data_IF_045778449915
#
_entry.id   IF_045778449915
#
_cell.length_a   1.000
_cell.length_b   1.000
_cell.length_c   1.000
_cell.angle_alpha   90.00
_cell.angle_beta   90.00
_cell.angle_gamma   90.00
#
_symmetry.space_group_name_H-M   'P 1'
#
loop_
_entity.id
_entity.type
_entity.pdbx_description
1 polymer ?
#
# COMPACT_ATOMS: atom_id res chain seq x y z
N UNK A 1 -52.57 -28.70 38.23
CA UNK A 1 -51.42 -28.50 37.72
C UNK A 1 -50.61 -27.53 37.12
N UNK A 2 -50.96 -26.16 37.16
CA UNK A 2 -50.89 -25.43 35.99
C UNK A 2 -49.57 -25.09 35.66
N UNK A 3 -49.31 -24.80 34.40
CA UNK A 3 -48.41 -23.74 33.46
C UNK A 3 -47.02 -23.64 34.65
N UNK A 4 -45.80 -23.73 33.77
CA UNK A 4 -44.72 -23.52 34.40
C UNK A 4 -43.62 -23.77 32.87
N UNK A 5 -43.76 -23.66 31.38
CA UNK A 5 -42.90 -23.93 30.33
C UNK A 5 -43.02 -23.00 29.57
N UNK A 6 -43.77 -21.85 29.81
CA UNK A 6 -43.25 -20.82 28.95
C UNK A 6 -42.72 -19.83 28.94
N UNK A 7 -41.72 -19.21 28.87
CA UNK A 7 -40.63 -17.94 28.76
C UNK A 7 -39.51 -18.04 29.29
N UNK A 8 -38.95 -19.33 28.55
CA UNK A 8 -37.46 -18.70 28.10
C UNK A 8 -36.77 -18.38 27.20
N UNK A 9 -36.65 -16.87 26.77
CA UNK A 9 -36.15 -15.98 26.22
C UNK A 9 -34.81 -16.28 26.48
N UNK A 10 -34.34 -17.22 25.56
CA UNK A 10 -32.90 -17.29 25.28
C UNK A 10 -32.41 -15.38 24.58
N UNK A 11 -32.20 -14.89 25.78
CA UNK A 11 -31.61 -13.72 25.22
C UNK A 11 -30.12 -14.00 24.47
N UNK A 12 -30.35 -14.08 23.33
CA UNK A 12 -29.04 -13.54 22.81
C UNK A 12 -28.07 -12.33 23.39
N UNK A 13 -27.67 -12.51 24.29
CA UNK A 13 -26.48 -11.23 24.54
C UNK A 13 -25.33 -11.33 23.57
N UNK A 14 -26.10 -10.42 22.85
CA UNK A 14 -25.27 -9.34 21.62
C UNK A 14 -24.03 -9.03 22.27
N UNK A 15 -22.88 -9.57 22.41
CA UNK A 15 -21.58 -9.39 22.45
C UNK A 15 -20.88 -7.85 21.66
N UNK A 16 -21.97 -7.23 20.99
CA UNK A 16 -21.52 -5.85 20.01
C UNK A 16 -20.20 -5.14 20.56
N UNK A 17 -20.79 -4.95 21.80
CA UNK A 17 -19.87 -3.12 22.59
C UNK A 17 -18.23 -3.82 21.76
N UNK A 18 -17.83 -4.87 22.39
CA UNK A 18 -16.66 -5.14 22.44
C UNK A 18 -15.63 -5.18 21.14
N UNK A 19 -16.66 -6.00 20.07
CA UNK A 19 -16.39 -6.06 18.57
C UNK A 19 -15.85 -4.33 17.97
N UNK A 20 -17.18 -3.39 18.18
CA UNK A 20 -16.75 -2.48 17.66
C UNK A 20 -15.98 -1.47 18.44
N UNK A 21 -15.73 -1.47 19.46
CA UNK A 21 -14.28 -1.06 20.61
C UNK A 21 -13.11 -1.05 20.03
N UNK A 22 -12.43 -2.68 19.31
CA UNK A 22 -11.93 -3.16 18.62
C UNK A 22 -11.42 -2.81 17.08
N UNK A 23 -12.15 -2.51 16.19
CA UNK A 23 -12.20 -1.94 15.13
C UNK A 23 -12.37 -0.82 14.69
N UNK A 24 -12.96 0.29 15.50
CA UNK A 24 -13.12 2.04 15.92
C UNK A 24 -11.55 2.37 16.25
N UNK A 25 -10.79 1.57 17.44
CA UNK A 25 -9.28 1.43 17.86
C UNK A 25 -8.63 1.02 16.52
N UNK A 26 -8.81 -0.12 15.70
CA UNK A 26 -8.15 0.10 14.52
C UNK A 26 -8.28 0.88 13.44
N UNK A 27 -9.08 1.16 13.09
CA UNK A 27 -9.87 2.35 12.33
C UNK A 27 -8.95 3.90 12.67
N UNK A 28 -8.76 3.91 14.11
CA UNK A 28 -8.54 5.57 14.29
C UNK A 28 -7.12 5.27 14.43
N UNK A 29 -6.29 4.60 15.01
CA UNK A 29 -4.99 3.97 14.55
C UNK A 29 -4.58 4.17 12.83
N UNK A 30 -5.43 3.62 12.46
CA UNK A 30 -4.80 3.31 10.77
C UNK A 30 -5.21 5.29 10.12
N UNK A 31 -6.32 5.26 10.65
CA UNK A 31 -6.22 6.98 9.67
C UNK A 31 -5.18 7.77 10.75
N UNK A 32 -4.79 7.49 11.64
CA UNK A 32 -4.30 8.46 12.59
C UNK A 32 -2.76 8.36 11.88
N UNK A 33 -2.03 6.76 11.77
CA UNK A 33 -1.10 6.66 11.23
C UNK A 33 -0.37 6.90 9.88
N UNK A 34 -1.91 6.73 9.08
CA UNK A 34 -1.79 7.50 7.48
C UNK A 34 -1.95 9.01 7.30
N UNK A 35 -2.74 9.58 8.29
CA UNK A 35 -2.41 11.02 8.31
C UNK A 35 -0.97 11.56 8.49
N UNK A 36 -0.08 11.53 9.35
CA UNK A 36 0.79 11.38 10.21
C UNK A 36 2.00 11.18 9.00
N UNK A 37 2.09 10.15 8.45
CA UNK A 37 3.10 9.82 7.18
C UNK A 37 2.49 10.93 5.70
N UNK A 38 1.74 11.03 5.69
CA UNK A 38 1.32 11.81 4.35
C UNK A 38 1.54 13.10 5.10
N UNK A 39 1.49 13.99 6.10
CA UNK A 39 1.29 14.92 6.82
C UNK A 39 3.29 15.35 7.19
N UNK A 40 4.20 14.74 7.27
CA UNK A 40 5.18 14.00 7.21
C UNK A 40 6.19 14.26 5.98
N UNK A 41 5.22 13.13 5.38
CA UNK A 41 5.87 13.41 3.97
C UNK A 41 5.76 14.92 3.05
N UNK A 42 4.58 15.40 3.13
CA UNK A 42 4.00 16.92 3.16
C UNK A 42 5.20 17.76 3.20
N UNK A 43 5.28 17.52 4.43
CA UNK A 43 6.19 18.44 5.51
C UNK A 43 7.56 18.58 4.60
N UNK A 44 8.14 17.26 4.44
CA UNK A 44 9.36 17.06 3.44
C UNK A 44 9.67 17.78 2.30
N UNK A 45 8.26 18.30 1.85
CA UNK A 45 8.42 19.08 0.24
C UNK A 45 9.47 20.13 0.46
N UNK A 46 10.65 20.18 -0.68
CA UNK A 46 11.64 20.72 -1.41
C UNK A 46 12.78 20.46 -0.82
N UNK A 47 13.06 19.51 0.08
CA UNK A 47 13.82 19.04 1.02
C UNK A 47 14.90 17.73 0.36
N UNK A 48 16.20 17.30 0.56
CA UNK A 48 16.94 16.18 0.19
C UNK A 48 16.03 15.01 0.35
N UNK A 49 15.22 15.06 1.13
CA UNK A 49 14.68 13.63 1.40
C UNK A 49 13.69 13.45 0.00
N UNK A 50 12.48 14.21 -0.02
CA UNK A 50 12.06 14.49 -1.41
C UNK A 50 12.44 14.28 -2.40
N UNK A 51 13.89 14.79 -2.69
CA UNK A 51 14.65 14.14 -4.13
C UNK A 51 15.45 13.10 -3.54
N UNK A 52 15.48 12.74 -2.81
CA UNK A 52 15.56 11.16 -2.87
C UNK A 52 15.10 9.97 -2.93
N UNK A 53 13.59 10.51 -2.57
CA UNK A 53 12.52 9.33 -2.54
C UNK A 53 11.87 9.69 -4.39
N UNK A 54 11.89 10.95 -4.94
CA UNK A 54 11.44 11.38 -6.48
C UNK A 54 12.49 10.92 -7.27
N UNK A 55 13.70 11.45 -6.83
CA UNK A 55 14.65 10.99 -8.47
C UNK A 55 15.60 9.86 -7.67
N UNK A 56 15.82 9.61 -6.86
CA UNK A 56 16.82 8.73 -6.69
C UNK A 56 16.29 7.21 -6.50
N UNK A 57 15.32 6.95 -5.85
CA UNK A 57 14.40 5.74 -5.50
C UNK A 57 13.08 5.59 -6.40
N UNK A 58 12.67 6.90 -7.22
CA UNK A 58 11.52 6.46 -8.37
C UNK A 58 11.66 6.55 -9.74
N UNK A 59 12.46 7.90 -10.14
CA UNK A 59 12.61 8.08 -11.56
C UNK A 59 14.26 7.25 -11.99
N UNK A 60 15.26 7.25 -11.47
CA UNK A 60 16.52 6.46 -12.08
C UNK A 60 16.00 5.20 -12.38
N UNK A 61 15.42 4.21 -10.92
CA UNK A 61 15.22 2.67 -11.58
C UNK A 61 14.06 2.94 -12.68
N UNK A 62 13.35 3.37 -13.16
CA UNK A 62 12.72 3.76 -13.80
C UNK A 62 13.01 3.91 -15.00
N UNK A 63 13.86 4.52 -15.42
CA UNK A 63 14.54 5.26 -16.74
C UNK A 63 15.54 3.57 -16.54
N UNK A 64 16.28 3.31 -15.65
CA UNK A 64 17.13 2.03 -16.07
C UNK A 64 16.81 0.85 -16.30
N UNK A 65 15.33 0.45 -15.71
CA UNK A 65 14.19 -0.67 -16.13
C UNK A 65 13.72 -0.15 -17.90
N UNK A 66 13.49 0.96 -18.14
CA UNK A 66 12.77 1.21 -19.08
C UNK A 66 13.99 0.91 -20.23
N UNK A 67 15.14 1.34 -20.32
CA UNK A 67 16.23 1.01 -21.16
C UNK A 67 16.61 -0.40 -20.97
N UNK A 68 16.58 -1.05 -19.55
CA UNK A 68 17.00 -2.82 -20.05
C UNK A 68 15.92 -3.72 -20.75
N UNK A 69 14.96 -3.12 -20.91
CA UNK A 69 13.58 -3.34 -21.53
C UNK A 69 13.88 -3.30 -22.90
N UNK A 70 13.58 -2.05 -23.18
CA UNK A 70 13.53 -1.13 -24.60
C UNK A 70 14.72 -0.14 -24.79
N UNK A 71 16.00 -0.70 -24.89
CA UNK A 71 17.27 -0.01 -24.78
C UNK A 71 17.50 1.15 -26.22
N UNK A 72 16.59 1.51 -27.09
CA UNK A 72 16.38 1.96 -28.18
C UNK A 72 15.51 3.60 -27.66
N UNK A 73 15.31 3.66 -26.60
CA UNK A 73 13.97 4.58 -26.00
C UNK A 73 15.07 5.49 -25.63
N UNK A 74 16.60 4.89 -24.85
CA UNK A 74 17.36 5.75 -24.55
C UNK A 74 16.59 7.01 -23.35
N UNK A 75 16.39 6.32 -22.28
CA UNK A 75 15.54 7.20 -21.01
C UNK A 75 16.45 7.78 -20.03
N UNK A 76 16.11 9.00 -20.01
CA UNK A 76 17.20 9.23 -19.32
C UNK A 76 16.34 10.28 -18.08
N UNK A 77 17.06 10.10 -16.32
CA UNK A 77 16.26 10.53 -15.16
C UNK A 77 16.96 11.88 -15.03
N UNK A 78 16.16 13.09 -15.61
CA UNK A 78 16.22 14.37 -15.22
C UNK A 78 15.56 15.03 -14.19
N UNK A 79 15.71 14.93 -12.80
CA UNK A 79 15.14 15.77 -11.47
C UNK A 79 14.27 14.63 -11.34
N UNK A 80 12.59 14.77 -11.58
CA UNK A 80 11.63 14.48 -11.38
C UNK A 80 10.92 14.24 -12.93
N UNK A 81 11.67 14.15 -13.59
CA UNK A 81 11.37 13.67 -15.35
C UNK A 81 12.17 12.64 -15.87
N UNK A 82 11.45 11.51 -16.35
CA UNK A 82 12.34 10.20 -17.84
C UNK A 82 12.41 11.10 -18.81
N UNK A 83 13.11 11.17 -19.52
CA UNK A 83 13.38 12.18 -20.47
C UNK A 83 14.04 11.11 -21.80
N UNK A 84 13.55 11.14 -23.29
CA UNK A 84 13.88 10.40 -24.29
C UNK A 84 13.76 11.41 -25.44
N UNK A 85 14.49 10.59 -26.98
CA UNK A 85 14.30 11.47 -27.99
C UNK A 85 12.80 11.18 -27.95
N UNK A 86 11.68 10.77 -27.57
CA UNK A 86 10.25 10.48 -28.40
C UNK A 86 9.81 11.34 -27.12
N UNK A 87 10.44 12.07 -25.99
CA UNK A 87 9.52 12.88 -25.35
C UNK A 87 9.68 13.00 -23.94
N UNK A 88 8.82 13.13 -22.61
CA UNK A 88 9.20 13.34 -21.34
C UNK A 88 8.22 12.77 -20.62
N UNK A 89 8.36 11.84 -19.60
CA UNK A 89 7.21 11.52 -18.25
C UNK A 89 7.47 12.72 -17.35
N UNK A 90 6.98 13.22 -16.66
CA UNK A 90 6.89 14.09 -15.22
C UNK A 90 6.49 13.03 -14.19
N UNK A 91 6.93 12.69 -13.17
CA UNK A 91 6.85 12.04 -12.15
C UNK A 91 6.63 13.26 -10.83
N UNK A 92 5.41 13.49 -10.45
CA UNK A 92 4.61 14.56 -9.63
C UNK A 92 4.32 13.68 -8.20
N UNK A 93 4.13 14.26 -7.74
CA UNK A 93 3.98 13.77 -6.15
C UNK A 93 2.43 13.27 -6.19
N UNK A 94 2.96 11.64 -5.59
CA UNK A 94 1.78 10.86 -5.37
C UNK A 94 1.49 9.86 -6.93
N UNK A 95 2.34 10.36 -7.83
CA UNK A 95 3.06 9.10 -8.91
C UNK A 95 4.12 8.53 -8.27
N UNK A 96 4.74 8.66 -7.64
CA UNK A 96 6.04 7.96 -7.05
C UNK A 96 5.49 6.71 -5.83
N UNK A 97 4.25 6.49 -5.70
CA UNK A 97 4.14 5.69 -5.24
C UNK A 97 3.88 5.34 -3.28
N UNK A 98 4.57 6.34 -2.54
CA UNK A 98 4.30 6.54 -1.42
C UNK A 98 3.02 6.67 -0.88
N UNK A 99 2.35 7.00 -1.22
CA UNK A 99 0.91 6.99 -0.69
C UNK A 99 0.35 5.55 -0.28
N UNK A 100 0.52 4.63 -1.09
CA UNK A 100 0.07 3.53 -1.01
C UNK A 100 1.01 2.62 -0.41
N UNK A 101 2.44 3.08 -0.11
CA UNK A 101 3.42 2.96 0.90
C UNK A 101 2.24 2.88 2.32
N UNK A 102 2.46 4.20 2.36
CA UNK A 102 2.03 4.83 3.98
C UNK A 102 0.45 4.30 4.18
N UNK A 103 -0.88 3.88 3.20
CA UNK A 103 -1.75 2.87 3.50
C UNK A 103 -1.43 1.91 3.99
N UNK A 104 -0.56 1.24 3.06
CA UNK A 104 0.21 -0.56 3.60
C UNK A 104 1.13 -0.35 5.34
N UNK A 105 1.35 0.86 5.81
CA UNK A 105 2.15 0.59 6.62
C UNK A 105 1.49 1.33 7.89
N UNK A 106 0.55 2.25 7.33
CA UNK A 106 -0.51 2.32 8.32
C UNK A 106 -1.81 1.20 8.82
N UNK A 107 -1.80 0.37 8.12
CA UNK A 107 -2.62 -0.96 8.09
C UNK A 107 -1.76 -1.75 9.12
N UNK A 108 -0.63 -1.77 9.08
CA UNK A 108 0.56 -3.13 9.30
C UNK A 108 0.70 -2.30 10.86
N UNK A 109 0.60 -0.88 11.47
CA UNK A 109 0.79 -0.29 12.42
C UNK A 109 -0.68 -0.19 13.34
N UNK A 110 -1.56 -0.52 12.54
CA UNK A 110 -3.10 0.06 13.61
C UNK A 110 -3.62 -1.67 13.97
N UNK A 111 -2.67 -3.03 12.45
CA UNK A 111 -2.91 -4.53 12.91
C UNK A 111 -2.23 -4.83 14.64
N UNK A 112 -3.29 -5.64 15.44
CA UNK A 112 -2.43 -6.10 16.51
C UNK A 112 -1.79 -6.68 16.46
N UNK A 113 -0.52 -7.03 16.10
CA UNK A 113 0.47 -8.28 15.74
C UNK A 113 2.11 -8.08 16.36
N UNK A 114 2.53 -9.01 17.29
CA UNK A 114 4.06 -8.47 17.64
C UNK A 114 4.69 -7.48 16.76
N UNK A 115 6.05 -6.97 17.21
CA UNK A 115 6.28 -5.46 16.75
C UNK A 115 7.50 -6.27 15.77
N UNK A 116 8.12 -7.55 15.82
CA UNK A 116 8.78 -8.44 15.20
C UNK A 116 8.20 -9.06 13.78
N UNK A 117 7.32 -9.01 13.52
CA UNK A 117 6.20 -9.44 12.45
C UNK A 117 5.37 -8.09 11.67
N UNK A 118 5.39 -7.40 12.31
CA UNK A 118 4.84 -5.74 11.72
C UNK A 118 6.65 -5.50 10.94
N UNK A 119 7.55 -5.27 11.62
CA UNK A 119 8.73 -5.12 10.99
C UNK A 119 8.60 -5.43 9.34
N UNK A 120 9.01 -6.93 9.98
CA UNK A 120 9.03 -7.60 8.10
C UNK A 120 8.09 -7.49 7.45
N UNK A 121 6.61 -7.32 7.87
CA UNK A 121 5.43 -6.99 6.75
C UNK A 121 6.06 -5.44 6.32
N UNK A 122 6.22 -4.61 7.43
CA UNK A 122 6.66 -3.47 6.80
C UNK A 122 7.41 -3.00 5.98
N UNK A 123 8.63 -3.77 6.01
CA UNK A 123 10.01 -4.15 5.09
C UNK A 123 9.41 -4.92 3.67
N UNK A 124 8.40 -6.09 4.00
CA UNK A 124 8.50 -6.56 2.68
C UNK A 124 7.20 -6.17 2.00
N UNK A 125 6.27 -5.15 2.38
CA UNK A 125 5.16 -4.67 2.20
C UNK A 125 5.51 -3.67 0.90
N UNK A 126 6.31 -1.98 1.99
CA UNK A 126 7.23 -1.43 1.40
C UNK A 126 8.20 -1.73 0.00
N UNK A 127 8.54 -2.75 -0.22
CA UNK A 127 9.06 -3.35 -1.24
C UNK A 127 8.54 -3.93 -2.16
N UNK A 128 7.29 -4.69 -2.27
CA UNK A 128 6.51 -4.96 -3.13
C UNK A 128 5.26 -3.97 -3.76
N UNK A 129 5.16 -3.03 -2.85
CA UNK A 129 4.20 -1.88 -3.27
C UNK A 129 5.09 -0.90 -4.37
N UNK A 130 6.29 -1.04 -3.75
CA UNK A 130 7.79 -0.34 -4.67
C UNK A 130 7.84 -0.64 -5.91
N UNK A 131 7.80 -1.75 -6.26
CA UNK A 131 7.99 -2.73 -7.34
C UNK A 131 6.91 -2.40 -7.97
N UNK A 132 5.65 -2.55 -7.66
CA UNK A 132 4.39 -2.72 -8.38
C UNK A 132 3.97 -0.86 -8.96
N UNK A 133 4.41 0.12 -8.40
CA UNK A 133 4.54 1.21 -8.53
C UNK A 133 5.71 1.62 -9.22
N UNK A 134 7.31 0.93 -9.71
CA UNK A 134 8.23 1.13 -10.78
C UNK A 134 7.38 0.48 -12.26
N UNK A 135 6.94 -0.74 -12.21
CA UNK A 135 6.21 -1.39 -13.09
C UNK A 135 5.03 -0.38 -13.49
N UNK A 136 4.34 0.25 -12.68
CA UNK A 136 3.42 1.54 -13.48
C UNK A 136 3.86 2.49 -13.59
N UNK A 137 5.02 2.80 -13.43
CA UNK A 137 6.01 4.15 -13.88
C UNK A 137 6.38 3.40 -15.57
N UNK A 138 7.15 2.58 -15.50
CA UNK A 138 7.34 2.07 -16.70
C UNK A 138 6.00 1.77 -17.86
N UNK A 139 5.22 1.38 -17.38
CA UNK A 139 3.84 1.34 -17.97
C UNK A 139 3.08 2.36 -18.62
N UNK A 140 3.05 3.48 -17.62
CA UNK A 140 2.82 5.13 -17.84
C UNK A 140 3.64 5.34 -19.06
N UNK A 141 5.03 5.50 -18.59
CA UNK A 141 6.31 5.96 -19.86
C UNK A 141 5.80 5.43 -21.25
N UNK A 142 5.33 4.21 -21.59
CA UNK A 142 5.21 3.86 -22.65
C UNK A 142 3.62 4.20 -23.49
N UNK A 143 2.89 4.25 -22.20
CA UNK A 143 1.48 4.32 -22.72
C UNK A 143 1.65 5.90 -22.76
N UNK A 144 2.48 6.99 -22.49
CA UNK A 144 2.37 8.23 -22.79
C UNK A 144 2.67 8.11 -24.63
N UNK A 145 3.63 8.08 -25.03
CA UNK A 145 4.33 8.16 -25.95
C UNK A 145 3.31 7.09 -27.35
N UNK A 146 3.13 5.95 -27.01
CA UNK A 146 2.38 4.82 -28.08
C UNK A 146 0.38 5.11 -28.20
N UNK A 147 0.34 5.35 -26.88
CA UNK A 147 -0.99 5.51 -26.98
C UNK A 147 -2.12 6.49 -25.60
N UNK A 148 -2.64 7.86 -25.99
CA UNK A 148 -2.75 8.71 -25.09
C UNK A 148 -4.25 8.02 -24.06
N UNK A 149 -4.85 7.39 -24.83
CA UNK A 149 -5.84 7.04 -23.82
C UNK A 149 -5.91 5.68 -23.39
N UNK A 150 -4.60 4.88 -23.63
CA UNK A 150 -4.12 3.91 -22.84
C UNK A 150 -3.57 4.56 -21.54
N UNK A 151 -2.53 6.29 -22.04
CA UNK A 151 -1.82 6.72 -20.55
C UNK A 151 -3.53 6.79 -19.47
N UNK A 152 -4.24 7.39 -19.95
CA UNK A 152 -5.42 8.36 -19.01
C UNK A 152 -5.95 7.18 -17.96
N UNK A 153 -6.14 6.18 -19.07
CA UNK A 153 -6.57 4.92 -18.01
C UNK A 153 -5.99 4.34 -17.06
N UNK A 154 -4.84 4.38 -17.45
CA UNK A 154 -3.49 3.73 -16.94
C UNK A 154 -3.44 4.15 -15.28
N UNK A 155 -3.23 5.83 -15.63
CA UNK A 155 -2.75 6.83 -14.38
C UNK A 155 -3.66 7.01 -13.69
N UNK A 156 -4.84 6.93 -14.20
CA UNK A 156 -5.98 7.71 -13.13
C UNK A 156 -7.02 6.91 -12.44
N UNK A 157 -7.13 5.17 -13.31
CA UNK A 157 -8.17 4.40 -12.60
C UNK A 157 -7.28 3.04 -12.58
N UNK A 158 -6.72 2.48 -13.74
CA UNK A 158 -6.38 1.05 -13.99
C UNK A 158 -4.84 0.57 -12.37
N UNK A 159 -4.06 1.59 -12.51
CA UNK A 159 -2.68 1.25 -12.50
C UNK A 159 -2.79 1.22 -10.71
N UNK A 160 -3.19 2.60 -10.49
CA UNK A 160 -3.28 3.12 -8.76
C UNK A 160 -4.39 1.78 -8.17
N UNK A 161 -5.78 1.61 -8.43
CA UNK A 161 -6.76 0.69 -8.25
C UNK A 161 -6.05 -0.88 -8.11
N UNK A 162 -5.30 -1.43 -8.98
CA UNK A 162 -4.30 -2.66 -8.98
C UNK A 162 -3.56 -2.47 -8.41
N UNK A 163 -2.71 -1.65 -7.39
CA UNK A 163 -1.52 -1.40 -6.76
C UNK A 163 -2.75 -1.63 -5.45
N UNK A 164 -3.68 -0.98 -5.14
CA UNK A 164 -4.14 -0.64 -4.03
C UNK A 164 -4.69 -2.15 -3.82
N UNK A 165 -5.68 -2.94 -4.18
CA UNK A 165 -5.98 -4.36 -4.82
C UNK A 165 -4.78 -5.30 -3.87
N UNK A 166 -3.96 -5.35 -4.58
CA UNK A 166 -2.53 -6.46 -4.32
C UNK A 166 -1.75 -5.79 -3.28
N UNK A 167 -2.07 -4.29 -2.73
CA UNK A 167 -1.66 -3.95 -1.28
C UNK A 167 -2.76 -4.45 -0.08
N UNK A 168 -4.13 -4.57 -0.74
CA UNK A 168 -4.82 -5.28 0.73
C UNK A 168 -4.73 -6.73 0.83
N UNK A 169 -4.77 -7.64 -0.67
CA UNK A 169 -4.04 -9.15 -0.79
C UNK A 169 -2.87 -9.46 -0.09
N UNK A 170 -1.56 -8.57 -0.15
CA UNK A 170 -0.20 -8.97 0.64
C UNK A 170 -1.11 -8.53 2.19
N UNK A 171 -1.55 -7.57 2.92
CA UNK A 171 -2.33 -7.27 3.62
C UNK A 171 -2.63 -8.30 4.22
N UNK A 172 -3.77 -9.06 3.90
CA UNK A 172 -4.40 -9.80 4.13
C UNK A 172 -3.60 -11.13 4.42
N UNK A 173 -2.84 -11.69 3.37
CA UNK A 173 -1.82 -12.61 3.13
C UNK A 173 -0.76 -12.76 4.53
N UNK A 174 -0.09 -11.66 4.57
CA UNK A 174 1.12 -11.32 6.01
C UNK A 174 0.18 -11.28 7.30
N UNK A 175 -1.52 -10.32 7.17
CA UNK A 175 -1.81 -11.12 8.35
C UNK A 175 -2.22 -12.29 8.86
N UNK A 176 -2.38 -13.09 7.77
CA UNK A 176 -2.89 -14.11 8.35
C UNK A 176 -2.10 -15.28 9.03
N UNK A 177 -0.68 -14.82 8.43
CA UNK A 177 0.57 -15.42 9.25
C UNK A 177 0.93 -15.22 10.81
N UNK A 178 0.17 -14.09 11.23
CA UNK A 178 0.36 -14.20 12.54
C UNK A 178 -0.57 -14.83 13.34
N UNK A 179 -1.95 -15.26 12.62
CA UNK A 179 -3.01 -15.83 13.07
C UNK A 179 -2.77 -16.96 13.45
N UNK A 180 -2.45 -17.73 12.33
CA UNK A 180 -1.75 -19.18 12.57
C UNK A 180 -0.58 -19.43 13.62
N UNK A 181 -0.08 -18.44 14.13
CA UNK A 181 0.79 -18.70 15.17
C UNK A 181 0.12 -18.73 16.62
N UNK A 182 -0.94 -17.78 16.48
CA UNK A 182 -1.52 -17.93 18.38
C UNK A 182 -2.78 -19.06 18.21
N UNK A 183 -2.63 -20.21 16.87
CA UNK A 183 -3.18 -21.48 16.98
C UNK A 183 -2.72 -22.57 17.38
N UNK A 184 -1.48 -22.84 18.07
CA UNK A 184 -1.23 -24.49 17.99
C UNK A 184 -1.96 -24.62 19.27
N UNK A 185 -2.73 -25.86 19.13
CA UNK A 185 -3.75 -26.38 20.40
C UNK A 185 -2.63 -26.92 21.29
N UNK A 186 -2.55 -25.89 22.58
CA UNK A 186 -1.73 -26.23 23.96
C UNK A 186 -2.67 -27.50 24.36
N UNK A 187 -2.37 -28.84 23.69
CA UNK A 187 -2.60 -29.87 24.10
C UNK A 187 -1.37 -30.98 23.85
N UNK A 188 -0.35 -31.07 24.45
CA UNK A 188 0.17 -32.46 24.49
C UNK A 188 -0.27 -33.26 25.34
N UNK A 189 -0.47 -34.23 25.16
CA UNK A 189 -0.66 -35.84 25.55
C UNK A 189 -1.98 -36.03 26.87
#
# INVERSE_FOLDING_TARGET
>A
MALNNLLNPVMHRVERPRMFARELRFALLFLLAFFLLQYGYSASRGTAFEHLVIDVATVRPSAAMINLIAPKEQAQATGHRIVSPLGGLSILNGCEGTESIFLLLAAIVAFSAPWKHKLRGALLGTVFIYLLNQGRIVSLYFAAHYNRHWFDLLHGTIAPTLIIVLGCVFFLWWASRDAAVGNEPAYPA
#
